data_IF_210530355915
#
_entry.id   IF_210530355915
#
_cell.length_a   1.000
_cell.length_b   1.000
_cell.length_c   1.000
_cell.angle_alpha   90.00
_cell.angle_beta   90.00
_cell.angle_gamma   90.00
#
_symmetry.space_group_name_H-M   'P 1'
#
loop_
_entity.id
_entity.type
_entity.pdbx_description
1 polymer ?
#
# COMPACT_ATOMS: atom_id res chain seq x y z
N UNK A 1 8.00 6.49 -22.71
CA UNK A 1 8.42 7.24 -21.94
C UNK A 1 8.00 6.54 -20.63
N UNK A 2 8.65 5.77 -19.90
CA UNK A 2 7.75 4.47 -18.75
C UNK A 2 7.85 5.79 -17.62
N UNK A 3 6.92 5.66 -17.58
CA UNK A 3 6.05 6.85 -15.87
C UNK A 3 6.65 6.58 -14.63
N UNK A 4 7.71 5.79 -14.58
CA UNK A 4 8.44 5.50 -13.12
C UNK A 4 10.14 5.35 -14.09
N UNK A 5 11.21 6.46 -13.50
CA UNK A 5 12.63 6.28 -13.88
C UNK A 5 12.72 5.40 -13.23
N UNK A 6 13.65 4.51 -14.39
CA UNK A 6 14.57 3.40 -14.42
C UNK A 6 15.27 3.22 -13.30
N UNK A 7 15.21 3.63 -12.00
CA UNK A 7 16.12 3.73 -10.78
C UNK A 7 15.18 4.14 -9.32
N UNK A 8 13.70 3.66 -9.45
CA UNK A 8 12.84 3.92 -8.56
C UNK A 8 13.29 2.80 -6.99
N UNK A 9 14.25 3.31 -6.36
CA UNK A 9 14.76 2.39 -4.90
C UNK A 9 13.89 2.55 -4.25
N UNK A 10 12.43 3.18 -4.45
CA UNK A 10 11.80 3.35 -2.99
C UNK A 10 10.88 1.98 -2.82
N UNK A 11 10.46 1.80 -1.61
CA UNK A 11 9.65 1.07 -1.15
C UNK A 11 7.73 1.44 -1.19
N UNK A 12 7.18 0.27 -2.29
CA UNK A 12 5.82 0.73 -2.22
C UNK A 12 4.79 0.24 -1.63
N UNK A 13 4.07 0.87 -0.72
CA UNK A 13 2.85 0.52 0.18
C UNK A 13 1.70 0.22 -0.69
N UNK A 14 1.19 -1.24 -1.09
CA UNK A 14 0.50 -1.04 -1.79
C UNK A 14 -0.25 -2.29 -1.22
N UNK A 15 -1.79 -3.02 -1.82
CA UNK A 15 -2.69 -4.50 -1.36
C UNK A 15 -1.84 -5.49 -2.03
N UNK A 16 -2.54 -6.90 -2.03
CA UNK A 16 -2.32 -7.80 -2.96
C UNK A 16 -2.85 -7.84 -4.08
N UNK A 17 -2.99 -6.99 -4.60
CA UNK A 17 -3.98 -6.94 -6.40
C UNK A 17 -2.35 -6.99 -7.39
N UNK A 18 -3.03 -8.17 -8.02
CA UNK A 18 -1.95 -8.85 -8.66
C UNK A 18 -1.40 -8.20 -9.57
N UNK A 19 -2.12 -6.86 -9.80
CA UNK A 19 -1.02 -5.48 -10.76
C UNK A 19 0.26 -5.25 -10.31
N UNK A 20 0.58 -4.94 -9.20
CA UNK A 20 1.57 -4.95 -8.14
C UNK A 20 2.80 -6.02 -8.52
N UNK A 21 2.31 -7.40 -8.75
CA UNK A 21 3.47 -8.56 -8.82
C UNK A 21 4.15 -8.42 -9.42
N UNK A 22 4.54 -7.50 -10.71
CA UNK A 22 5.66 -6.93 -11.65
C UNK A 22 6.89 -6.46 -10.35
N UNK A 23 6.62 -6.09 -9.14
CA UNK A 23 7.48 -5.52 -8.18
C UNK A 23 8.20 -6.66 -7.13
N UNK A 24 9.54 -6.43 -7.44
CA UNK A 24 10.02 -7.10 -6.26
C UNK A 24 9.77 -7.11 -4.91
N UNK A 25 9.45 -8.07 -4.25
CA UNK A 25 9.13 -8.41 -2.37
C UNK A 25 9.60 -6.88 -1.65
N UNK A 26 10.77 -7.00 -2.17
CA UNK A 26 12.03 -6.28 -1.21
C UNK A 26 11.66 -4.68 -1.24
N UNK A 27 10.65 -4.04 -2.67
CA UNK A 27 10.47 -2.89 -3.06
C UNK A 27 8.91 -2.85 -2.74
N UNK A 28 8.57 -3.45 -1.68
CA UNK A 28 7.49 -3.88 -1.54
C UNK A 28 6.88 -3.40 -0.12
N UNK A 29 5.73 -2.88 0.64
CA UNK A 29 5.11 -2.84 2.09
C UNK A 29 3.91 -3.06 1.82
N UNK A 30 3.15 -4.43 2.04
CA UNK A 30 1.61 -5.08 2.12
C UNK A 30 1.30 -3.93 3.25
N UNK A 31 -0.03 -3.35 2.28
CA UNK A 31 -0.99 -2.64 2.87
C UNK A 31 -1.80 -3.29 4.59
N UNK A 32 -1.44 -3.13 5.45
CA UNK A 32 -2.18 -3.93 6.89
C UNK A 32 -3.52 -3.04 6.66
N UNK A 33 -4.12 -2.10 6.57
CA UNK A 33 -5.12 -1.68 6.32
C UNK A 33 -5.82 -3.10 5.30
N UNK A 34 -5.71 -3.17 4.06
CA UNK A 34 -6.54 -4.21 3.67
C UNK A 34 -6.20 -5.90 4.36
N UNK A 35 -4.71 -5.86 4.90
CA UNK A 35 -5.18 -7.36 5.51
C UNK A 35 -5.74 -7.37 6.52
N UNK A 36 -6.03 -6.21 7.05
CA UNK A 36 -6.84 -6.28 8.44
C UNK A 36 -8.53 -6.56 8.31
N UNK A 37 -8.54 -6.11 6.57
CA UNK A 37 -9.93 -6.26 6.32
C UNK A 37 -10.33 -8.28 5.94
N UNK A 38 -9.36 -8.40 5.40
CA UNK A 38 -9.17 -9.65 4.66
C UNK A 38 -9.33 -10.79 6.40
N UNK A 39 -8.36 -10.53 6.95
CA UNK A 39 -8.64 -11.16 8.17
C UNK A 39 -9.71 -10.94 9.25
N UNK A 40 -10.71 -9.93 9.08
CA UNK A 40 -11.93 -9.41 9.89
C UNK A 40 -13.16 -10.49 9.01
N UNK A 41 -12.78 -10.21 7.72
CA UNK A 41 -13.55 -11.66 7.16
C UNK A 41 -13.21 -12.95 7.35
N UNK A 42 -12.38 -13.51 7.71
CA UNK A 42 -11.96 -14.88 7.78
C UNK A 42 -12.31 -15.19 8.77
N UNK A 43 -12.10 -13.96 10.33
CA UNK A 43 -13.01 -14.39 11.39
C UNK A 43 -14.15 -14.44 11.67
N UNK A 44 -14.64 -13.77 11.26
CA UNK A 44 -16.78 -13.37 10.62
C UNK A 44 -16.70 -15.01 9.96
N UNK A 45 -15.90 -16.22 9.44
CA UNK A 45 -16.31 -17.05 9.16
C UNK A 45 -16.49 -18.27 10.14
N UNK A 46 -16.97 -19.07 10.06
CA UNK A 46 -17.56 -20.63 11.09
C UNK A 46 -16.29 -21.62 11.05
N UNK A 47 -16.39 -21.97 12.27
CA UNK A 47 -15.50 -23.02 12.60
C UNK A 47 -13.93 -22.36 12.85
N UNK A 48 -13.02 -23.34 11.74
CA UNK A 48 -11.50 -23.31 11.84
C UNK A 48 -11.19 -21.96 11.16
N UNK A 49 -11.88 -21.62 10.57
CA UNK A 49 -12.24 -20.40 9.76
C UNK A 49 -11.84 -18.66 10.99
N UNK A 50 -12.79 -19.13 11.79
CA UNK A 50 -13.29 -18.03 12.71
C UNK A 50 -12.12 -17.87 13.69
N UNK A 51 -11.64 -19.35 14.40
CA UNK A 51 -10.34 -19.12 15.41
C UNK A 51 -9.26 -18.95 14.77
N UNK A 52 -8.70 -19.06 13.50
CA UNK A 52 -7.46 -19.03 12.83
C UNK A 52 -7.35 -16.80 12.81
N UNK A 53 -8.83 -16.91 12.08
CA UNK A 53 -9.20 -15.16 11.98
C UNK A 53 -8.64 -14.67 13.28
N UNK A 54 -9.52 -14.54 14.32
CA UNK A 54 -9.79 -14.32 15.53
C UNK A 54 -8.13 -14.54 16.06
N UNK A 55 -7.28 -15.55 15.95
CA UNK A 55 -5.70 -15.44 16.65
C UNK A 55 -4.90 -14.42 15.97
N UNK A 56 -5.20 -14.41 14.23
CA UNK A 56 -4.45 -13.34 13.34
C UNK A 56 -4.40 -11.96 13.95
N UNK A 57 -5.64 -11.59 14.06
CA UNK A 57 -6.35 -10.45 14.20
C UNK A 57 -5.83 -9.66 15.99
N UNK A 58 -5.50 -10.98 17.06
CA UNK A 58 -4.93 -10.46 18.59
C UNK A 58 -3.75 -10.58 18.02
N UNK A 59 -2.98 -11.13 17.71
CA UNK A 59 -1.31 -10.93 16.63
C UNK A 59 -1.15 -9.51 16.24
N UNK A 60 -2.57 -9.24 14.81
CA UNK A 60 -2.20 -7.74 14.58
C UNK A 60 -2.71 -6.60 15.50
N UNK A 61 -3.48 -6.92 16.49
CA UNK A 61 -3.92 -6.06 17.45
C UNK A 61 -2.38 -5.42 18.29
N UNK A 62 -1.89 -6.29 18.75
CA UNK A 62 -0.56 -6.57 19.20
C UNK A 62 0.69 -5.74 18.37
N UNK A 63 0.79 -6.12 17.04
CA UNK A 63 1.78 -5.41 16.67
C UNK A 63 1.22 -3.99 16.23
N UNK A 64 0.28 -3.50 16.14
CA UNK A 64 -0.53 -2.40 15.81
C UNK A 64 -0.22 -1.11 17.24
N UNK A 65 -0.42 -1.75 18.88
CA UNK A 65 0.01 -1.71 19.57
C UNK A 65 1.63 -1.32 20.00
N UNK A 66 2.38 -1.98 19.50
CA UNK A 66 4.05 -1.34 19.36
C UNK A 66 3.95 -0.47 18.08
N UNK A 67 3.62 -0.60 17.40
CA UNK A 67 3.33 0.70 16.50
C UNK A 67 3.12 1.74 16.95
N UNK A 68 2.09 1.92 17.03
CA UNK A 68 1.23 3.34 18.18
C UNK A 68 2.26 3.65 18.95
N UNK A 69 2.86 3.06 20.17
CA UNK A 69 3.71 3.48 20.95
C UNK A 69 5.19 3.78 19.85
N UNK A 70 5.68 3.49 19.14
CA UNK A 70 6.96 3.93 19.01
C UNK A 70 6.19 5.15 17.88
N UNK A 71 4.84 5.81 17.33
CA UNK A 71 4.73 6.97 16.69
C UNK A 71 4.53 8.02 17.78
N UNK A 72 4.18 7.47 18.84
CA UNK A 72 4.01 8.46 19.35
C UNK A 72 5.25 8.66 20.75
N UNK A 73 5.82 8.46 20.29
CA UNK A 73 7.28 8.57 21.20
C UNK A 73 7.45 7.63 22.52
N UNK A 74 6.86 6.76 23.23
CA UNK A 74 6.48 5.60 24.27
C UNK A 74 8.24 4.81 23.91
N UNK A 75 8.16 4.42 22.61
CA UNK A 75 9.48 3.74 22.90
C UNK A 75 9.92 3.89 21.55
N UNK A 76 11.31 3.47 21.47
CA UNK A 76 12.52 3.72 20.61
C UNK A 76 12.49 2.27 19.22
N UNK A 77 12.69 2.99 18.20
CA UNK A 77 12.59 2.10 16.74
C UNK A 77 13.66 0.41 17.54
N UNK A 78 14.41 -0.01 18.10
CA UNK A 78 15.02 -1.57 18.65
C UNK A 78 14.41 -1.93 19.22
N UNK A 79 13.97 -1.03 20.28
CA UNK A 79 12.28 -1.51 21.28
C UNK A 79 11.11 -2.24 20.52
N UNK A 80 10.94 -1.10 19.13
CA UNK A 80 9.74 -1.78 18.38
C UNK A 80 9.86 -3.01 17.71
N UNK A 81 11.25 -2.91 16.91
CA UNK A 81 11.51 -4.21 16.36
C UNK A 81 12.08 -5.41 17.59
N UNK A 82 12.05 -5.46 18.60
CA UNK A 82 12.10 -6.33 19.34
C UNK A 82 10.90 -6.98 19.95
N UNK A 83 10.17 -5.97 20.33
CA UNK A 83 8.57 -6.66 20.72
C UNK A 83 7.76 -6.89 19.99
N UNK A 84 8.04 -6.68 18.57
CA UNK A 84 7.53 -7.45 17.10
C UNK A 84 7.65 -8.45 16.60
N UNK A 85 9.33 -9.00 17.34
CA UNK A 85 9.76 -10.70 16.91
C UNK A 85 8.92 -11.27 17.24
N UNK A 86 8.49 -11.79 18.61
CA UNK A 86 7.73 -12.89 19.24
C UNK A 86 6.31 -12.87 18.20
N UNK A 87 5.97 -11.41 18.16
CA UNK A 87 4.40 -11.08 16.85
C UNK A 87 4.29 -11.84 15.72
N UNK A 88 5.77 -11.57 15.14
CA UNK A 88 6.04 -11.91 13.92
C UNK A 88 6.07 -13.13 13.51
N UNK A 89 6.47 -13.82 14.32
CA UNK A 89 6.86 -15.42 14.72
C UNK A 89 5.55 -16.26 15.13
N UNK A 90 4.62 -15.50 15.51
CA UNK A 90 3.79 -16.35 15.78
C UNK A 90 3.11 -16.36 14.78
N UNK A 91 2.72 -14.95 14.05
CA UNK A 91 1.90 -14.94 12.84
C UNK A 91 2.03 -15.53 11.51
N UNK A 92 3.40 -15.63 11.35
CA UNK A 92 3.80 -16.74 10.20
C UNK A 92 3.69 -18.03 10.84
N UNK A 93 4.06 -18.21 11.80
CA UNK A 93 3.68 -19.89 12.25
C UNK A 93 1.97 -20.08 12.64
N UNK A 94 0.91 -19.06 12.51
CA UNK A 94 -0.22 -18.73 12.46
C UNK A 94 -0.81 -19.49 11.06
N UNK A 95 -0.16 -18.85 10.01
CA UNK A 95 -0.18 -19.06 8.40
C UNK A 95 0.19 -20.07 8.03
N UNK A 96 1.01 -20.64 8.72
CA UNK A 96 2.22 -22.13 7.94
C UNK A 96 1.03 -23.32 8.45
N UNK A 97 0.78 -23.04 9.82
CA UNK A 97 -0.38 -24.21 10.54
C UNK A 97 -1.41 -24.06 9.76
N UNK A 98 -2.41 -23.47 9.05
CA UNK A 98 -3.46 -22.93 8.33
C UNK A 98 -2.99 -23.84 6.44
N UNK A 99 -1.76 -23.04 6.11
CA UNK A 99 -1.43 -24.25 5.38
C UNK A 99 -1.08 -25.67 5.47
N UNK A 100 -0.49 -25.82 6.44
CA UNK A 100 -0.23 -27.42 6.50
C UNK A 100 -1.23 -28.44 6.65
N UNK A 101 -2.68 -27.86 7.46
CA UNK A 101 -4.03 -28.21 7.47
C UNK A 101 -4.77 -28.55 6.14
N UNK A 102 -3.85 -27.81 5.13
CA UNK A 102 -4.61 -27.96 3.96
C UNK A 102 -6.15 -27.81 3.23
N UNK A 103 -6.71 -28.36 2.14
CA UNK A 103 -8.07 -28.16 1.71
C UNK A 103 -7.81 -29.25 0.27
N UNK A 104 -9.13 -29.64 -0.08
CA UNK A 104 -9.42 -30.53 -0.94
C UNK A 104 -9.19 -29.75 -2.29
N UNK A 105 -8.56 -29.92 -2.83
CA UNK A 105 -8.53 -29.27 -4.51
C UNK A 105 -9.78 -29.47 -5.40
N UNK A 106 -9.97 -28.70 -5.83
CA UNK A 106 -10.67 -28.54 -7.02
C UNK A 106 -12.59 -27.67 -6.21
N UNK A 107 -12.57 -28.30 -4.89
CA UNK A 107 -13.30 -27.34 -4.06
C UNK A 107 -13.77 -26.14 -3.97
N UNK A 108 -14.62 -25.16 -4.30
CA UNK A 108 -14.88 -23.24 -3.47
C UNK A 108 -15.27 -23.43 -2.30
N UNK A 109 -14.44 -23.34 -1.45
CA UNK A 109 -14.56 -23.45 0.11
C UNK A 109 -14.20 -22.48 0.97
N UNK A 110 -14.80 -21.42 1.94
CA UNK A 110 -14.04 -20.54 2.41
C UNK A 110 -13.11 -21.10 3.03
N UNK A 111 -12.71 -22.14 3.85
CA UNK A 111 -11.62 -22.69 4.36
C UNK A 111 -10.48 -22.61 3.30
N UNK A 112 -11.18 -23.28 1.60
CA UNK A 112 -10.07 -22.80 0.65
C UNK A 112 -9.18 -21.79 0.27
N UNK A 113 -10.34 -20.96 0.50
CA UNK A 113 -10.13 -18.96 0.28
C UNK A 113 -8.83 -18.93 1.24
N UNK A 114 -9.20 -19.24 3.03
CA UNK A 114 -8.44 -18.40 3.82
C UNK A 114 -7.30 -19.56 3.41
N UNK A 115 -7.07 -20.90 3.10
CA UNK A 115 -5.47 -21.22 2.92
C UNK A 115 -4.66 -21.11 1.61
N UNK A 116 -5.74 -20.60 0.69
CA UNK A 116 -5.14 -19.90 -0.21
C UNK A 116 -4.52 -18.11 0.10
N UNK A 117 -4.93 -17.42 1.16
CA UNK A 117 -5.02 -16.43 1.01
C UNK A 117 -3.46 -16.52 2.22
N UNK A 118 -3.58 -17.49 2.82
CA UNK A 118 -2.43 -17.62 3.97
C UNK A 118 -1.49 -18.34 3.05
N UNK A 119 -1.26 -18.80 1.88
CA UNK A 119 0.04 -19.69 1.05
C UNK A 119 0.07 -17.97 0.70
N UNK A 120 -0.68 -16.82 0.06
CA UNK A 120 -0.30 -15.80 -0.65
C UNK A 120 0.39 -14.64 -0.14
N UNK A 121 0.40 -14.71 1.13
CA UNK A 121 1.05 -14.16 2.70
C UNK A 121 2.59 -14.71 2.87
N UNK A 122 2.20 -16.27 2.85
CA UNK A 122 3.79 -16.67 3.20
C UNK A 122 4.96 -16.15 2.13
N UNK A 123 4.30 -16.50 0.65
CA UNK A 123 5.15 -16.29 -0.69
C UNK A 123 5.39 -14.73 -0.19
N UNK A 124 4.89 -13.83 0.44
CA UNK A 124 5.36 -12.45 0.61
C UNK A 124 5.82 -11.93 2.11
N UNK A 125 5.90 -13.12 2.71
CA UNK A 125 6.51 -12.37 4.25
C UNK A 125 7.13 -11.23 4.18
N UNK A 126 8.57 -11.16 3.51
CA UNK A 126 9.42 -9.57 3.42
C UNK A 126 8.25 -8.84 3.34
N UNK A 127 7.95 -9.17 2.31
CA UNK A 127 6.95 -7.63 2.52
C UNK A 127 5.88 -7.30 2.86
N UNK A 128 5.13 -8.01 4.04
CA UNK A 128 4.44 -7.67 5.72
C UNK A 128 5.11 -6.80 6.07
N UNK A 129 6.75 -7.34 6.56
CA UNK A 129 7.34 -6.72 8.08
C UNK A 129 8.58 -5.65 7.04
N UNK A 130 8.26 -5.52 6.14
CA UNK A 130 9.13 -4.04 5.33
C UNK A 130 9.36 -2.82 6.13
N UNK A 131 7.97 -2.67 7.09
CA UNK A 131 8.02 -1.54 7.76
C UNK A 131 8.85 -1.35 9.35
N UNK A 132 9.11 -2.79 9.57
CA UNK A 132 10.02 -3.37 10.45
C UNK A 132 11.72 -3.25 10.54
N UNK A 133 11.67 -3.55 9.11
CA UNK A 133 13.14 -3.42 8.90
C UNK A 133 13.57 -2.36 7.97
N UNK A 134 12.45 -1.42 7.50
CA UNK A 134 13.39 0.16 6.82
C UNK A 134 12.54 1.00 7.49
N UNK A 135 13.57 1.83 8.37
CA UNK A 135 12.64 3.13 8.96
C UNK A 135 12.46 4.06 8.09
N UNK A 136 10.97 4.76 8.86
CA UNK A 136 10.48 5.59 8.02
C UNK A 136 9.09 5.13 6.70
N UNK A 137 9.19 3.92 6.88
CA UNK A 137 8.08 2.90 5.87
C UNK A 137 6.99 2.60 7.03
N UNK A 138 5.62 3.45 6.68
CA UNK A 138 4.52 3.26 7.14
C UNK A 138 3.76 1.61 7.06
N UNK A 139 3.20 1.00 7.73
CA UNK A 139 2.44 -0.24 7.74
C UNK A 139 1.08 -0.03 6.80
N UNK A 140 0.88 1.04 6.44
CA UNK A 140 -0.79 1.27 5.95
C UNK A 140 -0.27 2.29 4.76
N UNK A 141 -1.31 2.33 3.93
CA UNK A 141 -0.80 2.92 2.42
C UNK A 141 -1.84 4.89 3.18
N UNK A 142 -2.26 4.92 4.43
CA UNK A 142 -2.85 6.29 4.76
C UNK A 142 -2.09 7.55 4.06
N UNK A 143 -1.07 7.44 4.00
CA UNK A 143 -0.30 8.86 3.23
C UNK A 143 -0.90 8.60 1.76
N UNK A 144 -0.78 8.23 0.91
CA UNK A 144 -1.22 7.89 -0.29
C UNK A 144 -2.75 8.16 -0.67
N UNK A 145 -3.28 7.15 0.04
CA UNK A 145 -4.64 7.75 -0.03
C UNK A 145 -5.17 8.86 0.70
N UNK A 146 -4.59 9.62 1.77
CA UNK A 146 -5.38 10.96 2.29
C UNK A 146 -4.58 12.02 1.14
N UNK A 147 -3.57 11.38 0.57
CA UNK A 147 -2.93 12.56 -0.89
C UNK A 147 -4.16 12.39 -1.83
N UNK A 148 -4.12 11.34 -2.11
CA UNK A 148 -5.64 11.16 -3.19
C UNK A 148 -7.02 11.32 -2.81
N UNK A 149 -7.20 11.49 -2.15
CA UNK A 149 -8.66 11.75 -1.29
C UNK A 149 -9.14 12.83 -1.89
N UNK A 150 -8.44 13.97 -1.97
CA UNK A 150 -9.06 14.85 -2.46
C UNK A 150 -9.14 15.36 -3.96
N UNK A 151 -8.32 14.44 -5.07
CA UNK A 151 -8.75 14.59 -6.27
C UNK A 151 -9.70 13.03 -6.28
N UNK A 152 -10.46 12.37 -5.24
CA UNK A 152 -11.02 11.13 -5.93
C UNK A 152 -12.51 11.98 -5.33
N UNK A 153 -12.59 12.84 -4.23
CA UNK A 153 -13.68 13.78 -3.90
C UNK A 153 -14.15 14.59 -5.01
N UNK A 154 -13.10 15.15 -5.41
CA UNK A 154 -13.39 15.88 -6.99
C UNK A 154 -13.54 15.65 -8.06
N UNK A 155 -13.00 14.04 -8.22
CA UNK A 155 -14.03 13.19 -9.54
C UNK A 155 -15.18 13.33 -9.30
N UNK A 156 -15.80 12.74 -7.99
CA UNK A 156 -17.51 12.09 -7.88
C UNK A 156 -18.06 13.37 -7.65
N UNK A 157 -17.78 14.95 -7.99
CA UNK A 157 -18.78 16.42 -7.85
C UNK A 157 -18.72 16.60 -9.00
N UNK A 158 -17.35 16.26 -9.64
CA UNK A 158 -17.40 16.55 -10.95
C UNK A 158 -17.69 15.52 -11.94
N UNK A 159 -18.35 14.45 -11.91
CA UNK A 159 -18.98 13.42 -12.90
C UNK A 159 -18.15 12.29 -13.43
N UNK A 160 -16.66 12.97 -13.23
CA UNK A 160 -15.45 12.38 -14.13
C UNK A 160 -15.00 13.12 -15.05
N UNK A 161 -14.03 12.12 -16.03
CA UNK A 161 -13.78 12.69 -17.34
C UNK A 161 -14.04 12.01 -18.13
N UNK A 162 -14.82 12.67 -19.23
CA UNK A 162 -15.64 12.00 -20.91
C UNK A 162 -14.86 11.24 -21.79
N UNK A 163 -13.45 12.13 -21.75
CA UNK A 163 -12.42 11.75 -23.00
C UNK A 163 -11.56 11.12 -22.07
N UNK A 164 -10.49 10.51 -23.06
CA UNK A 164 -9.59 9.79 -22.74
C UNK A 164 -8.35 10.53 -22.52
N UNK A 165 -7.94 12.06 -23.50
CA UNK A 165 -7.26 12.75 -23.16
C UNK A 165 -7.52 13.94 -22.16
N UNK A 166 -8.76 13.68 -21.63
CA UNK A 166 -9.13 14.77 -20.13
C UNK A 166 -8.88 13.86 -18.95
N UNK A 167 -8.59 11.82 -19.35
CA UNK A 167 -8.32 11.47 -18.43
C UNK A 167 -6.55 11.22 -18.12
N UNK A 168 -6.40 11.77 -19.43
CA UNK A 168 -4.70 11.35 -19.08
C UNK A 168 -3.96 12.79 -18.47
N UNK A 169 -4.59 13.62 -19.04
CA UNK A 169 -4.30 15.06 -18.31
C UNK A 169 -4.23 15.65 -16.99
N UNK A 170 -5.82 15.20 -16.62
CA UNK A 170 -5.98 15.10 -15.13
C UNK A 170 -5.12 13.96 -14.55
N UNK A 171 -4.61 12.76 -14.88
CA UNK A 171 -3.24 11.69 -13.93
C UNK A 171 -2.26 12.76 -13.70
N UNK A 172 -1.80 12.76 -15.18
CA UNK A 172 -0.34 13.60 -15.22
C UNK A 172 -0.56 15.28 -14.23
N UNK A 173 -2.05 15.91 -14.06
CA UNK A 173 -1.60 17.18 -12.99
C UNK A 173 -1.51 16.15 -11.56
N UNK A 174 -2.44 15.23 -11.62
CA UNK A 174 -2.62 14.76 -9.95
C UNK A 174 -1.15 14.39 -10.05
N UNK A 175 -0.43 13.83 -10.53
CA UNK A 175 1.05 12.95 -10.68
C UNK A 175 2.05 14.18 -10.12
N UNK A 176 1.54 15.71 -10.83
CA UNK A 176 2.51 16.33 -10.68
C UNK A 176 2.22 16.94 -9.32
N UNK A 177 1.08 17.28 -9.31
CA UNK A 177 0.53 18.48 -7.59
C UNK A 177 0.83 17.81 -6.97
N UNK A 178 0.59 15.95 -6.33
CA UNK A 178 1.26 15.13 -5.44
C UNK A 178 2.02 15.32 -5.32
N UNK A 179 3.26 14.95 -6.10
CA UNK A 179 4.40 15.10 -6.10
C UNK A 179 5.13 16.33 -5.39
N UNK A 180 4.57 17.51 -5.77
CA UNK A 180 5.04 18.83 -5.72
C UNK A 180 4.51 19.25 -4.10
N UNK A 181 3.46 18.94 -3.53
CA UNK A 181 2.88 18.52 -2.41
C UNK A 181 3.85 17.48 -1.30
N UNK A 182 4.48 16.80 -1.62
CA UNK A 182 4.78 15.83 -0.79
C UNK A 182 6.71 16.50 -0.49
N UNK A 183 6.42 17.27 -1.38
CA UNK A 183 8.44 17.91 -1.43
C UNK A 183 8.18 19.63 -0.80
N UNK A 184 7.03 19.70 -0.45
CA UNK A 184 6.38 20.50 0.26
C UNK A 184 6.65 22.56 -0.51
N UNK A 185 6.69 22.29 -1.68
CA UNK A 185 6.44 22.87 -2.85
C UNK A 185 5.60 23.29 -3.83
N UNK A 186 5.00 24.73 -3.90
CA UNK A 186 3.87 25.18 -4.33
C UNK A 186 3.44 24.28 -5.66
N UNK A 187 2.38 24.16 -6.20
CA UNK A 187 1.98 23.20 -7.27
C UNK A 187 1.90 24.53 -8.17
N UNK A 188 1.02 25.70 -7.77
CA UNK A 188 0.87 27.10 -8.56
C UNK A 188 1.77 27.84 -9.30
N UNK A 189 3.08 27.69 -8.39
CA UNK A 189 4.51 28.31 -8.79
C UNK A 189 5.22 27.23 -9.66
N UNK A 190 5.19 26.18 -9.40
CA UNK A 190 6.00 25.50 -10.31
C UNK A 190 4.80 25.11 -12.00
N UNK A 191 3.96 25.35 -11.89
CA UNK A 191 3.00 25.03 -13.17
C UNK A 191 3.17 26.39 -13.58
N UNK A 192 3.38 27.42 -13.10
CA UNK A 192 3.38 28.80 -13.96
C UNK A 192 4.60 29.38 -14.29
N UNK A 193 5.41 28.59 -14.08
CA UNK A 193 7.07 28.75 -14.54
C UNK A 193 7.52 28.20 -15.50
N UNK A 194 6.47 26.74 -15.37
CA UNK A 194 6.47 25.98 -17.13
C UNK A 194 5.73 26.20 -18.23
N UNK A 195 4.88 26.81 -17.69
CA UNK A 195 3.51 27.06 -18.58
C UNK A 195 4.24 28.33 -19.55
N UNK A 196 4.89 29.36 -18.67
CA UNK A 196 5.26 30.37 -19.09
C UNK A 196 6.26 30.15 -20.61
N UNK A 197 7.34 28.91 -20.02
CA UNK A 197 8.29 28.89 -20.82
C UNK A 197 7.84 28.10 -22.30
N UNK A 198 6.55 27.34 -22.04
CA UNK A 198 6.27 26.98 -23.97
C UNK A 198 5.47 27.81 -24.37
N UNK A 199 5.14 28.86 -23.93
CA UNK A 199 4.83 30.08 -25.17
C UNK A 199 5.84 31.28 -25.06
N UNK A 200 7.19 31.22 -24.79
CA UNK A 200 8.21 31.52 -25.31
C UNK A 200 8.75 30.88 -25.96
N UNK A 201 8.61 29.45 -26.24
CA UNK A 201 9.62 28.53 -27.57
C UNK A 201 8.60 28.78 -28.46
N UNK A 202 6.96 28.99 -28.52
CA UNK A 202 6.50 28.83 -29.74
C UNK A 202 6.43 30.06 -30.72
N UNK A 203 6.75 30.84 -30.20
CA UNK A 203 7.06 32.41 -30.03
C UNK A 203 7.95 32.57 -31.30
N UNK A 204 9.37 31.39 -31.14
CA UNK A 204 10.30 31.82 -31.57
C UNK A 204 10.37 30.88 -33.00
N UNK A 205 9.83 30.14 -33.23
CA UNK A 205 9.01 29.38 -34.09
C UNK A 205 8.47 29.77 -35.55
N UNK A 206 7.79 30.89 -35.01
CA UNK A 206 7.23 31.23 -36.58
C UNK A 206 7.74 32.34 -37.12
N UNK A 207 8.74 32.76 -36.69
CA UNK A 207 9.95 33.79 -37.54
C UNK A 207 11.23 33.29 -37.84
N UNK A 208 10.93 32.43 -38.86
CA UNK A 208 12.23 31.71 -39.68
C UNK A 208 11.66 31.27 -40.56
#
# INVERSE_FOLDING_TARGET
MALLGSSFGGIVVSDRFSAYNHLPSQQRQLCWAHLIRDLTTIAERTGANAEFGAQLQRLQRQLFGHWHRYKDGTIDWPALQQGCRPIRQAFEATLQRVVELGYQRGKRTPWASTVRTCQQLLQRSHALWTFLETRGIEPTNNAAERALRQSVIQRKISHGVQSANGGICRSRLLTVTTTLKQQGRDAWEFLGRHCCQISESEAQSTTS
#
